data_IF_172725225689
#
_entry.id   IF_172725225689
#
_cell.length_a   1.000
_cell.length_b   1.000
_cell.length_c   1.000
_cell.angle_alpha   90.00
_cell.angle_beta   90.00
_cell.angle_gamma   90.00
#
_symmetry.space_group_name_H-M   'P 1'
#
loop_
_entity.id
_entity.type
_entity.pdbx_description
1 polymer ?
#
# COMPACT_ATOMS: atom_id res chain seq x y z
N UNK A 1 -4.40 -1.12 6.21
CA UNK A 1 -4.80 -1.00 4.70
C UNK A 1 -6.10 -1.69 4.19
N UNK A 2 -7.27 -0.66 3.63
CA UNK A 2 -8.76 -0.87 2.95
C UNK A 2 -8.53 -0.99 2.27
N UNK A 3 -9.61 -1.99 1.42
CA UNK A 3 -9.75 -2.74 0.11
C UNK A 3 -10.37 -1.16 -0.43
N UNK A 4 -9.75 -0.95 -1.45
CA UNK A 4 -9.65 0.29 -2.47
C UNK A 4 -11.46 -0.05 -3.62
N UNK A 5 -11.99 -1.07 -3.31
CA UNK A 5 -13.53 -1.45 -4.33
C UNK A 5 -13.88 -2.88 -3.27
N UNK A 6 -15.24 -2.87 -3.53
CA UNK A 6 -15.43 -4.07 -3.45
C UNK A 6 -15.08 -5.34 -4.41
N UNK A 7 -14.74 -6.68 -4.06
CA UNK A 7 -13.95 -7.64 -5.02
C UNK A 7 -14.06 -9.13 -4.10
N UNK A 8 -13.11 -10.16 -4.83
CA UNK A 8 -13.04 -11.01 -3.87
C UNK A 8 -11.70 -11.33 -3.77
N UNK A 9 -11.41 -11.84 -2.84
CA UNK A 9 -9.84 -12.44 -2.73
C UNK A 9 -9.14 -13.19 -3.25
N UNK A 10 -8.62 -13.19 -4.21
CA UNK A 10 -7.51 -14.31 -4.80
C UNK A 10 -6.57 -14.86 -4.63
N UNK A 11 -5.73 -14.03 -3.80
CA UNK A 11 -4.65 -14.79 -3.63
C UNK A 11 -4.40 -14.05 -1.89
N UNK A 12 -3.49 -14.62 -0.85
CA UNK A 12 -3.10 -14.38 0.13
C UNK A 12 -2.01 -14.74 0.99
N UNK A 13 -1.03 -14.21 1.37
CA UNK A 13 0.36 -14.77 2.18
C UNK A 13 0.25 -13.64 3.47
N UNK A 14 1.15 -14.63 4.61
CA UNK A 14 0.79 -14.16 5.96
C UNK A 14 1.81 -15.14 6.49
N UNK A 15 2.57 -14.43 7.60
CA UNK A 15 3.79 -14.86 8.36
C UNK A 15 4.71 -14.58 8.32
N UNK A 16 5.37 -14.42 6.93
CA UNK A 16 6.76 -13.62 7.06
C UNK A 16 7.38 -12.26 8.02
N UNK A 17 8.37 -13.09 8.50
CA UNK A 17 8.82 -11.32 9.45
C UNK A 17 8.93 -10.32 8.34
N UNK A 18 8.58 -9.00 9.75
CA UNK A 18 9.07 -7.52 9.15
C UNK A 18 10.52 -7.72 8.75
N UNK A 19 11.46 -6.76 7.80
CA UNK A 19 12.48 -6.80 7.87
C UNK A 19 12.92 -5.66 8.50
N UNK A 20 14.42 -5.31 8.87
CA UNK A 20 15.00 -4.45 9.95
C UNK A 20 14.93 -3.02 9.15
N UNK A 21 14.43 -1.69 8.86
CA UNK A 21 14.34 -0.78 8.31
C UNK A 21 15.49 -0.27 8.08
N UNK A 22 15.97 0.35 6.87
CA UNK A 22 16.99 0.62 6.23
C UNK A 22 18.00 -0.65 5.98
N UNK A 23 17.75 -2.00 6.28
CA UNK A 23 18.72 -3.11 5.49
C UNK A 23 17.63 -3.87 4.59
N UNK A 24 18.42 -3.66 3.61
CA UNK A 24 17.31 -4.68 2.71
C UNK A 24 17.82 -6.76 2.52
N UNK A 25 16.79 -7.16 2.76
CA UNK A 25 17.05 -8.57 2.75
C UNK A 25 17.35 -9.47 1.97
N UNK A 26 17.97 -10.69 2.97
CA UNK A 26 18.97 -11.20 2.04
C UNK A 26 18.21 -12.35 1.91
N UNK A 27 18.43 -13.60 0.91
CA UNK A 27 17.90 -14.76 0.51
C UNK A 27 16.61 -14.70 0.20
N UNK A 28 15.56 -14.13 -0.01
CA UNK A 28 14.22 -13.90 0.10
C UNK A 28 14.29 -14.46 -1.28
N UNK A 29 13.28 -15.84 -1.21
CA UNK A 29 12.55 -16.52 -2.89
C UNK A 29 11.99 -15.29 -3.75
N UNK A 30 12.19 -15.21 -5.02
CA UNK A 30 11.04 -14.57 -5.78
C UNK A 30 9.58 -14.15 -5.70
N UNK A 31 9.16 -15.26 -5.37
CA UNK A 31 7.21 -15.34 -4.42
C UNK A 31 7.53 -14.74 -3.12
N UNK A 32 8.46 -14.67 -2.72
CA UNK A 32 8.17 -14.02 -1.04
C UNK A 32 8.63 -12.63 -1.59
N UNK A 33 8.98 -11.76 -2.47
CA UNK A 33 9.35 -10.59 -2.23
C UNK A 33 8.37 -9.47 -2.35
N UNK A 34 7.21 -9.87 -2.59
CA UNK A 34 6.04 -8.95 -2.15
C UNK A 34 5.39 -8.65 -0.24
N UNK A 35 6.07 -10.08 0.16
CA UNK A 35 6.09 -10.08 1.13
C UNK A 35 4.38 -10.62 1.97
N UNK A 36 3.80 -10.34 3.11
CA UNK A 36 2.73 -10.77 3.86
C UNK A 36 1.84 -10.18 2.79
N UNK A 37 0.43 -10.21 2.05
CA UNK A 37 -0.21 -9.92 0.80
C UNK A 37 -1.42 -10.08 0.88
N UNK A 38 -2.17 -9.88 0.18
CA UNK A 38 -3.46 -9.56 -0.33
C UNK A 38 -3.50 -9.40 -1.94
N UNK A 39 -4.60 -9.90 -2.54
CA UNK A 39 -4.40 -9.66 -4.07
C UNK A 39 -6.37 -10.31 -4.04
N UNK A 40 -6.82 -8.68 -4.36
CA UNK A 40 -8.62 -8.34 -4.87
C UNK A 40 -8.67 -8.79 -6.27
N UNK A 41 -9.31 -9.62 -6.92
CA UNK A 41 -10.09 -9.28 -7.90
C UNK A 41 -11.27 -8.15 -7.85
N UNK A 42 -11.11 -7.47 -8.47
CA UNK A 42 -11.95 -6.22 -8.55
C UNK A 42 -12.95 -6.30 -9.63
N UNK A 43 -12.72 -7.13 -10.77
CA UNK A 43 -13.25 -6.42 -11.95
C UNK A 43 -12.88 -7.50 -13.06
N UNK A 44 -13.09 -8.16 -13.95
CA UNK A 44 -12.67 -9.45 -15.19
C UNK A 44 -11.16 -8.33 -15.32
N UNK A 45 -10.10 -9.10 -15.21
CA UNK A 45 -8.85 -9.03 -15.69
C UNK A 45 -8.32 -7.42 -14.85
N UNK A 46 -8.92 -7.22 -13.98
CA UNK A 46 -8.42 -6.26 -12.73
C UNK A 46 -7.97 -6.70 -11.56
N UNK A 47 -7.29 -6.65 -10.89
CA UNK A 47 -6.58 -7.08 -9.19
C UNK A 47 -5.84 -6.01 -9.19
N UNK A 48 -5.93 -6.16 -7.63
CA UNK A 48 -5.34 -5.18 -6.38
C UNK A 48 -4.40 -5.72 -6.35
N UNK A 49 -3.47 -5.90 -5.98
CA UNK A 49 -2.50 -6.32 -4.91
C UNK A 49 -2.23 -4.97 -4.06
N UNK A 50 -2.34 -5.64 -2.52
CA UNK A 50 -1.52 -5.29 -1.19
C UNK A 50 -0.12 -5.46 -0.27
N UNK A 51 0.68 -5.07 -0.55
CA UNK A 51 1.94 -6.28 0.06
C UNK A 51 2.82 -5.25 1.00
N UNK A 52 3.57 -6.01 1.65
CA UNK A 52 4.18 -5.77 2.90
C UNK A 52 3.01 -5.88 4.39
N UNK A 53 2.67 -6.22 4.54
CA UNK A 53 1.46 -6.60 5.68
C UNK A 53 2.42 -7.02 6.78
N UNK A 54 2.24 -6.28 7.94
CA UNK A 54 2.64 -7.10 8.96
C UNK A 54 2.64 -8.38 9.11
N UNK A 55 3.09 -9.41 10.25
CA UNK A 55 3.05 -10.39 10.27
C UNK A 55 1.68 -10.74 10.87
N UNK A 56 1.05 -12.16 10.52
CA UNK A 56 0.07 -12.37 11.45
C UNK A 56 -1.09 -11.10 11.11
N UNK A 57 -1.00 -10.34 10.38
CA UNK A 57 -2.37 -9.03 10.01
C UNK A 57 -3.38 -9.15 9.20
N UNK A 58 -2.63 -10.06 8.22
CA UNK A 58 -3.76 -10.51 6.94
C UNK A 58 -5.38 -11.09 7.86
N UNK A 59 -6.04 -10.08 7.53
CA UNK A 59 -7.26 -10.43 8.22
C UNK A 59 -8.53 -10.89 7.08
N UNK A 60 -8.30 -11.16 6.17
CA UNK A 60 -9.42 -11.75 5.16
C UNK A 60 -8.27 -12.96 4.26
N UNK A 61 -9.27 -14.37 3.63
CA UNK A 61 -8.84 -15.63 3.23
C UNK A 61 -9.13 -15.64 1.80
N UNK A 62 -8.34 -16.45 0.99
CA UNK A 62 -8.85 -16.36 -0.21
C UNK A 62 -10.63 -17.27 -0.88
N UNK A 63 -11.50 -16.25 -1.18
CA UNK A 63 -12.63 -17.17 -1.84
C UNK A 63 -13.44 -15.59 -0.95
N UNK A 64 -12.67 -14.79 0.20
CA UNK A 64 -13.81 -13.61 0.76
C UNK A 64 -14.21 -12.60 -0.49
N UNK A 65 -15.58 -12.35 0.33
CA UNK A 65 -15.86 -10.81 -0.98
C UNK A 65 -15.82 -9.88 0.04
N UNK A 66 -14.97 -8.81 -0.24
CA UNK A 66 -14.77 -7.88 1.06
C UNK A 66 -15.50 -6.76 0.33
N UNK A 67 -15.86 -5.96 0.72
CA UNK A 67 -16.48 -4.11 0.25
C UNK A 67 -15.20 -3.17 0.49
N UNK A 68 -15.79 -2.10 0.03
CA UNK A 68 -14.48 -1.15 -0.27
C UNK A 68 -14.95 -0.44 1.13
N UNK A 69 -13.73 -0.46 1.44
CA UNK A 69 -13.30 0.68 3.00
C UNK A 69 -13.15 -0.78 4.34
N UNK A 70 -13.43 -2.26 3.65
CA UNK A 70 -12.65 -3.16 5.16
C UNK A 70 -11.71 -3.31 5.32
N UNK A 71 -10.53 -3.60 6.28
CA UNK A 71 -9.94 -4.04 6.64
C UNK A 71 -9.14 -5.26 5.83
N UNK A 72 -8.02 -5.35 5.23
CA UNK A 72 -7.48 -6.18 4.77
C UNK A 72 -6.10 -6.47 5.58
N UNK A 73 -5.56 -5.97 6.60
CA UNK A 73 -4.45 -6.18 7.28
C UNK A 73 -3.61 -4.73 7.22
N UNK A 74 -2.62 -4.81 8.41
CA UNK A 74 -1.67 -3.41 8.75
C UNK A 74 -1.05 -3.87 7.76
N UNK A 75 -0.05 -2.40 7.83
CA UNK A 75 0.90 -2.09 7.31
C UNK A 75 2.03 -2.61 7.68
N UNK A 76 3.30 -3.25 7.28
CA UNK A 76 3.95 -3.67 8.20
C UNK A 76 5.74 -3.16 6.91
N UNK A 77 6.50 -4.06 7.00
CA UNK A 77 7.52 -4.24 6.14
C UNK A 77 8.22 -5.48 6.22
N UNK A 78 7.52 -6.44 5.56
CA UNK A 78 7.91 -7.81 5.29
C UNK A 78 8.13 -8.12 3.80
N UNK A 79 9.07 -9.00 3.38
CA UNK A 79 9.17 -9.45 1.66
C UNK A 79 10.64 -8.12 1.29
N UNK A 80 10.28 -7.84 0.40
CA UNK A 80 12.03 -6.89 -0.25
C UNK A 80 11.65 -5.60 -0.44
N UNK A 81 11.56 -4.78 1.00
CA UNK A 81 11.84 -3.76 1.54
C UNK A 81 12.44 -3.41 2.40
N UNK A 82 13.29 -2.08 2.23
CA UNK A 82 13.73 -1.39 3.72
C UNK A 82 12.76 -0.42 4.23
N UNK A 83 11.80 -0.68 4.13
CA UNK A 83 10.96 0.59 5.53
C UNK A 83 9.37 0.48 4.78
N UNK A 84 8.98 0.35 6.56
CA UNK A 84 7.64 0.21 6.50
C UNK A 84 6.41 0.94 5.58
N UNK A 85 6.09 0.06 4.67
CA UNK A 85 4.92 0.89 3.46
C UNK A 85 3.77 0.11 3.18
N UNK A 86 2.91 0.68 2.78
CA UNK A 86 2.16 0.10 2.00
C UNK A 86 2.05 0.05 0.44
N UNK A 87 2.79 -1.13 -0.45
CA UNK A 87 3.18 -1.27 -1.59
C UNK A 87 1.24 -1.53 -2.35
N UNK A 88 0.90 -0.48 -3.05
CA UNK A 88 -0.51 -0.81 -3.86
C UNK A 88 0.10 -0.81 -5.54
N UNK A 89 -0.50 -2.02 -6.11
CA UNK A 89 -0.46 -2.30 -7.49
C UNK A 89 -1.76 -2.86 -8.29
N UNK A 90 -2.39 -1.83 -8.90
CA UNK A 90 -3.08 -2.45 -10.16
C UNK A 90 -2.83 -2.94 -11.05
N UNK A 91 -3.04 -4.45 -11.50
CA UNK A 91 -2.62 -5.29 -12.66
C UNK A 91 -3.61 -5.98 -13.33
N UNK A 92 -3.19 -6.28 -14.75
CA UNK A 92 -3.78 -7.40 -15.45
C UNK A 92 -3.98 -8.98 -15.15
N UNK A 93 -3.66 -9.40 -13.68
CA UNK A 93 -3.50 -10.97 -13.38
C UNK A 93 -2.95 -11.02 -12.11
N UNK A 94 -3.28 -12.12 -11.69
CA UNK A 94 -3.52 -12.76 -10.33
C UNK A 94 -1.91 -12.87 -9.11
N UNK A 95 -0.99 -12.24 -9.99
CA UNK A 95 0.20 -12.38 -9.35
C UNK A 95 1.00 -11.21 -10.11
N UNK A 96 1.66 -10.50 -9.39
CA UNK A 96 2.52 -9.46 -9.95
C UNK A 96 3.83 -9.88 -10.67
N UNK A 97 4.06 -11.73 -10.52
CA UNK A 97 5.32 -11.99 -10.90
C UNK A 97 5.14 -12.15 -12.65
N UNK A 98 3.63 -12.32 -13.29
CA UNK A 98 3.34 -12.48 -14.54
C UNK A 98 2.47 -11.60 -15.34
N UNK A 99 1.48 -10.40 -14.30
CA UNK A 99 0.83 -9.91 -14.88
C UNK A 99 1.42 -8.44 -14.96
N UNK A 100 0.73 -7.49 -16.22
CA UNK A 100 1.46 -6.47 -16.67
C UNK A 100 0.20 -5.57 -15.22
N UNK A 101 1.40 -4.06 -15.38
CA UNK A 101 0.44 -2.85 -14.30
C UNK A 101 -0.82 -2.28 -15.32
N UNK A 102 -1.83 -2.02 -14.63
CA UNK A 102 -2.60 -1.04 -14.83
C UNK A 102 -2.76 0.20 -14.57
N UNK A 103 -2.52 1.08 -15.32
CA UNK A 103 -2.83 2.54 -15.16
C UNK A 103 -4.24 2.72 -14.11
N UNK A 104 -4.27 3.14 -13.22
CA UNK A 104 -5.29 3.97 -12.03
C UNK A 104 -5.11 5.25 -11.94
N UNK A 105 -6.30 6.02 -11.17
CA UNK A 105 -6.42 7.43 -10.71
C UNK A 105 -7.56 6.75 -9.28
N UNK A 106 -7.56 7.95 -7.77
CA UNK A 106 -8.41 7.30 -6.90
C UNK A 106 -9.55 8.57 -7.19
N UNK A 107 -10.46 7.76 -6.97
CA UNK A 107 -12.00 8.83 -6.65
C UNK A 107 -11.56 9.79 -6.50
N UNK A 108 -11.58 10.59 -5.05
CA UNK A 108 -11.47 11.92 -4.39
C UNK A 108 -10.67 11.61 -3.19
N UNK A 109 -9.79 12.41 -3.15
CA UNK A 109 -8.75 12.54 -1.63
C UNK A 109 -8.65 14.66 -1.39
N UNK A 110 -8.64 14.97 -0.48
CA UNK A 110 -8.14 15.88 0.62
C UNK A 110 -7.24 15.81 0.42
N UNK A 111 -6.16 16.70 -0.08
CA UNK A 111 -4.73 17.03 0.32
C UNK A 111 -4.46 17.69 1.56
N UNK A 112 -4.25 17.93 2.69
CA UNK A 112 -4.42 18.51 3.71
C UNK A 112 -2.83 19.03 4.15
N UNK A 113 -1.87 18.51 3.49
CA UNK A 113 -0.55 19.13 3.71
C UNK A 113 1.09 17.96 2.48
N UNK A 114 2.05 18.84 2.33
CA UNK A 114 3.07 18.39 1.69
C UNK A 114 4.41 18.80 2.67
N UNK A 115 5.51 17.89 2.30
CA UNK A 115 6.73 17.39 2.66
C UNK A 115 7.51 18.30 1.18
N UNK A 116 7.95 19.65 1.67
CA UNK A 116 8.86 20.58 0.93
C UNK A 116 10.28 20.39 1.06
N UNK A 117 10.57 19.17 2.28
CA UNK A 117 11.73 19.12 2.15
C UNK A 117 12.40 17.60 1.39
N UNK A 118 11.36 17.13 0.52
CA UNK A 118 12.13 16.04 -0.04
C UNK A 118 12.42 14.70 0.89
N UNK A 119 12.55 13.88 0.38
CA UNK A 119 12.68 11.97 0.79
C UNK A 119 13.49 12.20 2.01
N UNK A 120 14.94 13.03 1.81
CA UNK A 120 15.98 13.30 2.94
C UNK A 120 15.14 13.31 4.40
N UNK A 121 14.10 13.93 4.27
CA UNK A 121 13.67 14.03 5.76
C UNK A 121 12.37 12.93 6.32
N UNK A 122 12.53 11.56 5.11
CA UNK A 122 11.44 10.63 5.30
C UNK A 122 12.54 9.74 5.92
N UNK A 123 13.79 9.37 5.14
CA UNK A 123 15.23 8.41 5.73
C UNK A 123 15.99 9.10 7.16
N UNK A 124 15.90 10.18 7.13
CA UNK A 124 15.73 10.88 8.43
C UNK A 124 14.57 10.47 9.86
N UNK A 125 13.96 10.06 9.61
CA UNK A 125 12.62 9.97 9.51
C UNK A 125 12.70 8.50 10.67
N UNK A 126 12.71 7.84 9.55
CA UNK A 126 12.68 6.51 9.59
C UNK A 126 14.34 6.11 10.58
N UNK A 127 15.01 6.67 10.38
CA UNK A 127 16.52 6.45 10.89
C UNK A 127 16.50 6.92 12.44
N UNK A 128 15.54 7.80 13.22
CA UNK A 128 15.67 8.57 14.49
C UNK A 128 14.55 8.50 15.04
N UNK A 129 13.24 8.21 14.24
CA UNK A 129 12.12 8.49 14.55
C UNK A 129 11.49 10.32 14.81
N UNK A 130 12.13 11.46 14.34
CA UNK A 130 11.91 11.97 14.20
C UNK A 130 10.48 12.56 13.61
N UNK A 131 9.48 12.74 13.89
CA UNK A 131 9.05 13.69 12.77
C UNK A 131 8.76 14.41 11.86
N UNK A 132 7.93 13.93 10.58
CA UNK A 132 8.42 14.82 8.93
C UNK A 132 7.82 15.95 9.09
N UNK A 133 8.35 16.68 8.81
CA UNK A 133 7.94 18.29 8.97
C UNK A 133 7.24 18.12 7.54
N UNK A 134 5.92 19.07 8.09
CA UNK A 134 4.26 19.12 6.78
C UNK A 134 4.08 20.70 6.61
N UNK A 135 3.92 21.33 5.72
CA UNK A 135 3.26 22.13 5.00
C UNK A 135 1.83 21.89 5.31
N UNK A 136 1.21 22.47 6.20
CA UNK A 136 -0.47 21.93 6.26
C UNK A 136 -0.97 23.28 5.03
N UNK A 137 -1.82 22.48 4.10
CA UNK A 137 -3.05 23.08 3.07
C UNK A 137 -3.80 23.71 4.21
N UNK A 138 -4.17 24.63 4.25
CA UNK A 138 -5.41 25.39 4.76
C UNK A 138 -6.28 26.52 4.23
N UNK A 139 -7.86 25.83 3.40
CA UNK A 139 -8.10 24.89 3.80
C UNK A 139 -7.77 23.60 3.06
N UNK A 140 -8.05 22.55 3.50
CA UNK A 140 -7.68 21.32 2.53
C UNK A 140 -8.42 21.58 0.82
N UNK A 141 -7.07 20.78 0.15
CA UNK A 141 -7.92 20.85 -1.25
C UNK A 141 -8.60 20.00 -1.33
N UNK A 142 -9.76 19.60 -2.38
CA UNK A 142 -10.28 18.15 -2.94
C UNK A 142 -9.82 18.04 -4.56
N UNK A 143 -9.03 17.07 -4.72
CA UNK A 143 -8.71 16.39 -6.07
C UNK A 143 -9.69 14.68 -6.15
N UNK A 144 -10.10 15.05 -7.54
CA UNK A 144 -11.14 13.85 -7.84
C UNK A 144 -9.87 13.30 -9.55
N UNK A 145 -9.83 12.20 -8.98
CA UNK A 145 -9.87 10.84 -10.36
C UNK A 145 -8.04 11.57 -11.15
N UNK A 146 -7.39 11.57 -9.99
CA UNK A 146 -6.02 11.34 -9.62
C UNK A 146 -5.48 10.67 -8.89
N UNK A 147 -3.82 10.83 -9.45
CA UNK A 147 -3.16 9.64 -8.43
C UNK A 147 -2.58 10.89 -7.10
N UNK A 148 -2.12 10.05 -5.66
CA UNK A 148 -1.60 10.97 -5.11
C UNK A 148 -0.42 11.28 -5.55
N UNK A 149 0.14 12.75 -5.51
CA UNK A 149 1.67 12.94 -6.20
C UNK A 149 2.73 12.23 -4.35
N UNK A 150 3.59 12.38 -5.13
CA UNK A 150 4.90 12.09 -3.56
C UNK A 150 5.09 13.52 -3.14
N UNK A 151 5.33 12.99 -2.00
CA UNK A 151 5.33 13.86 -0.35
C UNK A 151 4.33 14.69 -0.06
N UNK A 152 3.01 13.85 -0.80
CA UNK A 152 1.65 14.85 -0.14
C UNK A 152 0.65 13.71 0.63
N UNK A 153 0.37 14.61 1.86
CA UNK A 153 -0.32 14.10 2.65
C UNK A 153 -1.56 14.25 2.51
N UNK A 154 -2.39 13.15 2.38
CA UNK A 154 -4.21 13.08 2.10
C UNK A 154 -4.70 12.44 2.97
N UNK A 155 -6.35 12.90 3.63
CA UNK A 155 -7.12 12.31 3.71
C UNK A 155 -8.27 11.79 3.09
N UNK A 156 -8.12 9.76 2.96
CA UNK A 156 -9.06 9.66 2.01
C UNK A 156 -10.45 9.94 2.70
N UNK A 157 -11.37 10.35 1.37
CA UNK A 157 -12.73 10.80 1.30
C UNK A 157 -13.52 9.22 1.68
N UNK A 158 -14.32 9.41 2.56
CA UNK A 158 -15.22 8.48 3.11
C UNK A 158 -16.84 8.26 1.71
N UNK A 159 -17.10 7.34 1.34
CA UNK A 159 -17.56 6.61 0.44
C UNK A 159 -19.21 7.56 0.57
#
# INVERSE_FOLDING_TARGET
ALAVADGEVVATLDGLPDQIPGDLPEGLTFAESDGNHVVLKIAEGVYVLYAHFAPGSVAVKVGDHVTRGEVLGLVGNSGNTSAPHLHLHVMDGPSALDANGLPYVFESFLLTAINNEGTEAFDLAETTGAPVPLDAITPPVLYQSLLVMDQWLVDWVAP
#
